data_IF_223875228523
#
_entry.id   IF_223875228523
#
_cell.length_a   1.000
_cell.length_b   1.000
_cell.length_c   1.000
_cell.angle_alpha   90.00
_cell.angle_beta   90.00
_cell.angle_gamma   90.00
#
_symmetry.space_group_name_H-M   'P 1'
#
loop_
_entity.id
_entity.type
_entity.pdbx_description
1 polymer ?
#
# COMPACT_ATOMS: atom_id res chain seq x y z
N UNK A 1 49.52 -23.18 -45.04
CA UNK A 1 48.27 -22.50 -44.40
C UNK A 1 47.30 -23.24 -43.84
N UNK A 2 46.52 -24.50 -43.75
CA UNK A 2 45.39 -24.94 -43.89
C UNK A 2 45.60 -24.86 -42.33
N UNK A 3 46.52 -25.04 -41.76
CA UNK A 3 46.41 -25.35 -39.91
C UNK A 3 46.85 -24.06 -39.22
N UNK A 4 46.87 -22.76 -39.60
CA UNK A 4 46.60 -21.98 -39.03
C UNK A 4 45.16 -21.13 -39.31
N UNK A 5 44.44 -21.55 -39.92
CA UNK A 5 43.24 -21.60 -39.99
C UNK A 5 42.55 -21.88 -39.23
N UNK A 6 43.25 -22.94 -38.98
CA UNK A 6 42.19 -24.01 -38.33
C UNK A 6 41.93 -23.61 -36.82
N UNK A 7 43.70 -22.97 -36.42
CA UNK A 7 43.74 -22.46 -35.30
C UNK A 7 43.01 -21.22 -34.72
N UNK A 8 42.82 -20.17 -36.28
CA UNK A 8 42.24 -19.07 -35.64
C UNK A 8 40.61 -19.23 -35.62
N UNK A 9 40.41 -20.12 -36.19
CA UNK A 9 38.40 -20.48 -36.48
C UNK A 9 38.22 -21.07 -34.60
N UNK A 10 39.22 -21.85 -33.97
CA UNK A 10 39.34 -22.35 -32.88
C UNK A 10 38.88 -21.68 -31.77
N UNK A 11 39.76 -20.87 -31.83
CA UNK A 11 40.07 -19.45 -30.80
C UNK A 11 38.93 -18.58 -30.99
N UNK A 12 38.30 -18.14 -31.94
CA UNK A 12 37.13 -17.51 -32.57
C UNK A 12 36.06 -18.42 -32.03
N UNK A 13 35.62 -19.02 -32.21
CA UNK A 13 34.75 -20.24 -31.17
C UNK A 13 34.89 -20.35 -29.60
N UNK A 14 36.22 -20.28 -29.45
CA UNK A 14 36.23 -20.01 -27.64
C UNK A 14 35.65 -18.55 -27.21
N UNK A 15 36.47 -18.05 -27.77
CA UNK A 15 36.08 -15.90 -27.78
C UNK A 15 34.84 -16.00 -27.50
N UNK A 16 33.55 -16.25 -28.27
CA UNK A 16 32.46 -16.26 -28.63
C UNK A 16 31.37 -16.65 -27.76
N UNK A 17 32.06 -18.05 -27.24
CA UNK A 17 31.60 -18.91 -26.05
C UNK A 17 31.97 -18.24 -24.76
N UNK A 18 32.97 -17.60 -24.51
CA UNK A 18 33.21 -17.29 -23.18
C UNK A 18 32.58 -15.41 -23.55
N UNK A 19 32.41 -14.75 -23.83
CA UNK A 19 31.90 -13.72 -24.16
C UNK A 19 30.02 -13.79 -24.01
N UNK A 20 29.59 -15.03 -24.84
CA UNK A 20 28.06 -15.15 -24.46
C UNK A 20 27.93 -16.22 -23.21
N UNK A 21 28.77 -16.50 -22.15
CA UNK A 21 28.73 -17.01 -20.95
C UNK A 21 28.49 -15.97 -20.27
N UNK A 22 29.14 -14.76 -19.97
CA UNK A 22 29.99 -13.43 -19.88
C UNK A 22 28.52 -12.65 -19.47
N UNK A 23 27.80 -12.40 -21.06
CA UNK A 23 26.46 -11.24 -21.06
C UNK A 23 25.61 -12.74 -20.80
N UNK A 24 25.29 -13.80 -20.52
CA UNK A 24 24.24 -14.71 -19.70
C UNK A 24 24.09 -14.89 -18.04
N UNK A 25 25.74 -14.51 -17.64
CA UNK A 25 25.75 -14.29 -16.50
C UNK A 25 25.46 -13.18 -15.70
N UNK A 26 25.99 -11.89 -16.50
CA UNK A 26 25.25 -10.36 -16.44
C UNK A 26 23.92 -10.22 -16.47
N UNK A 27 23.13 -10.89 -17.21
CA UNK A 27 21.56 -10.95 -17.33
C UNK A 27 21.18 -11.91 -15.86
N UNK A 28 21.79 -12.82 -15.95
CA UNK A 28 21.04 -12.98 -14.63
C UNK A 28 21.09 -12.43 -12.79
N UNK A 29 22.17 -11.18 -13.14
CA UNK A 29 22.40 -10.10 -11.76
C UNK A 29 21.35 -9.12 -12.13
N UNK A 30 20.61 -8.84 -13.17
CA UNK A 30 19.73 -7.83 -13.02
C UNK A 30 18.71 -8.38 -12.52
N UNK A 31 18.14 -9.51 -11.97
CA UNK A 31 17.30 -10.10 -11.25
C UNK A 31 17.48 -9.51 -9.97
N UNK A 32 15.96 -8.99 -9.42
CA UNK A 32 15.70 -8.13 -8.27
C UNK A 32 16.64 -7.56 -7.81
N UNK A 33 16.66 -6.38 -7.80
CA UNK A 33 17.23 -4.95 -6.88
C UNK A 33 15.76 -5.82 -5.88
N UNK A 34 15.97 -5.98 -4.90
CA UNK A 34 15.13 -6.19 -3.68
C UNK A 34 14.74 -4.44 -3.64
N UNK A 35 13.67 -4.41 -4.14
CA UNK A 35 13.29 -2.81 -3.68
C UNK A 35 12.79 -3.51 -2.40
N UNK A 36 13.34 -3.42 -1.33
CA UNK A 36 12.72 -3.43 -0.32
C UNK A 36 11.98 -2.03 -0.07
N UNK A 37 10.90 -2.92 -0.15
CA UNK A 37 9.74 -1.43 -0.06
C UNK A 37 10.24 -0.68 0.80
N UNK A 38 10.72 0.86 0.67
CA UNK A 38 11.23 1.59 1.27
C UNK A 38 10.08 1.88 2.02
N UNK A 39 10.47 1.98 3.49
CA UNK A 39 9.24 1.69 4.45
C UNK A 39 8.03 3.31 4.32
N UNK A 40 7.16 2.98 3.48
CA UNK A 40 6.43 4.27 3.20
C UNK A 40 6.42 4.91 4.26
N UNK A 41 6.45 4.95 5.53
CA UNK A 41 6.68 5.34 7.16
C UNK A 41 7.98 5.20 7.53
N UNK A 42 8.65 6.07 8.41
CA UNK A 42 9.46 6.07 9.38
C UNK A 42 9.40 5.14 10.63
N UNK A 43 8.18 4.94 10.47
CA UNK A 43 7.52 4.51 11.64
C UNK A 43 7.30 2.85 11.11
N UNK A 44 7.37 1.77 11.72
CA UNK A 44 6.85 0.53 11.54
C UNK A 44 5.96 -0.25 12.59
N UNK A 45 4.58 -0.37 12.22
CA UNK A 45 3.62 -0.46 13.05
C UNK A 45 2.87 -2.03 12.21
N UNK A 46 2.97 -3.29 13.49
CA UNK A 46 1.71 -4.40 12.85
C UNK A 46 0.51 -3.67 12.65
N UNK A 47 0.07 -4.73 11.49
CA UNK A 47 -1.30 -5.15 11.56
C UNK A 47 -1.89 -6.38 11.77
N UNK A 48 -2.45 -6.91 12.42
CA UNK A 48 -3.47 -8.04 12.76
C UNK A 48 -5.01 -7.51 13.87
N UNK A 49 -5.71 -7.79 12.92
CA UNK A 49 -7.41 -7.58 12.90
C UNK A 49 -7.76 -8.82 12.37
N UNK A 50 -9.00 -9.48 13.01
CA UNK A 50 -10.04 -10.43 12.74
C UNK A 50 -11.35 -9.87 13.06
N UNK A 51 -11.90 -9.54 12.07
CA UNK A 51 -13.22 -9.33 11.82
C UNK A 51 -14.41 -10.26 11.20
N UNK A 52 -15.27 -10.42 11.95
CA UNK A 52 -16.63 -11.01 11.10
C UNK A 52 -17.55 -9.72 10.93
N UNK A 53 -17.34 -9.37 9.35
CA UNK A 53 -17.91 -8.59 8.61
C UNK A 53 -19.57 -8.43 8.99
N UNK A 54 -20.11 -9.50 9.20
CA UNK A 54 -21.43 -9.49 9.05
C UNK A 54 -22.04 -8.75 10.07
N UNK A 55 -21.01 -8.40 11.24
CA UNK A 55 -21.12 -8.10 12.27
C UNK A 55 -21.25 -6.39 12.78
N UNK A 56 -20.40 -5.41 11.35
CA UNK A 56 -20.42 -4.40 11.22
C UNK A 56 -20.71 -3.85 9.84
N UNK A 57 -21.87 -3.51 9.91
CA UNK A 57 -22.68 -3.13 8.62
C UNK A 57 -21.85 -1.90 7.58
N UNK A 58 -20.94 -1.04 8.18
CA UNK A 58 -19.66 -0.51 7.69
C UNK A 58 -18.29 -1.32 6.57
N UNK A 59 -18.48 -2.37 6.96
CA UNK A 59 -17.43 -3.65 6.72
C UNK A 59 -18.68 -4.13 5.63
N UNK A 60 -19.27 -4.60 6.03
CA UNK A 60 -20.23 -5.86 5.37
C UNK A 60 -20.36 -4.60 4.02
N UNK A 61 -20.92 -3.68 4.08
CA UNK A 61 -21.18 -2.80 2.81
C UNK A 61 -20.21 -2.79 1.75
N UNK A 62 -18.56 -2.14 2.53
CA UNK A 62 -17.97 -2.19 1.60
C UNK A 62 -16.98 -3.47 0.99
N UNK A 63 -17.04 -4.50 1.97
CA UNK A 63 -16.39 -5.83 1.28
C UNK A 63 -17.91 -6.60 0.12
N UNK A 64 -19.06 -5.60 0.17
CA UNK A 64 -19.61 -6.16 -0.87
C UNK A 64 -20.11 -5.49 -1.98
N UNK A 65 -19.74 -4.43 -1.94
CA UNK A 65 -19.44 -3.33 -3.27
C UNK A 65 -17.94 -2.85 -3.90
N UNK A 66 -17.78 -3.05 -5.17
CA UNK A 66 -17.07 -2.42 -6.03
C UNK A 66 -16.72 -0.72 -5.63
N UNK A 67 -15.41 0.11 -5.48
CA UNK A 67 -15.24 1.35 -5.57
C UNK A 67 -15.60 1.86 -4.34
N UNK A 68 -16.12 0.85 -2.94
CA UNK A 68 -16.52 1.19 -1.49
C UNK A 68 -15.34 0.96 -0.58
N UNK A 69 -15.09 1.95 0.36
CA UNK A 69 -13.93 1.46 1.26
C UNK A 69 -14.61 2.60 2.92
N UNK A 70 -14.02 1.58 3.81
CA UNK A 70 -14.00 2.33 4.80
C UNK A 70 -12.69 2.19 5.48
N UNK A 71 -12.82 3.20 6.60
CA UNK A 71 -11.40 3.77 7.72
C UNK A 71 -11.99 3.03 9.31
N UNK A 72 -10.75 2.15 9.95
CA UNK A 72 -10.79 1.69 11.41
C UNK A 72 -10.03 2.32 11.70
N UNK A 73 -9.93 2.35 12.88
CA UNK A 73 -9.03 2.99 13.86
C UNK A 73 -9.78 2.77 15.55
N UNK A 74 -8.87 3.22 16.33
CA UNK A 74 -9.09 3.02 17.79
C UNK A 74 -9.13 4.71 17.97
N UNK A 75 -10.21 4.68 18.64
CA UNK A 75 -10.92 6.45 19.33
C UNK A 75 -11.50 6.30 20.62
N UNK A 76 -10.75 7.27 21.27
CA UNK A 76 -11.29 7.42 22.50
C UNK A 76 -12.60 7.94 22.61
N UNK A 77 -13.57 7.69 23.39
CA UNK A 77 -15.35 8.11 23.56
C UNK A 77 -15.52 8.20 24.69
N UNK A 78 -15.55 9.46 25.34
CA UNK A 78 -16.15 9.47 26.59
C UNK A 78 -14.67 8.50 27.45
N UNK A 79 -13.91 8.75 27.55
CA UNK A 79 -12.77 8.17 28.49
C UNK A 79 -13.01 6.57 27.77
N UNK A 80 -13.75 6.29 27.17
CA UNK A 80 -13.55 4.87 27.20
C UNK A 80 -12.81 4.58 25.40
N UNK A 81 -11.75 3.68 25.10
CA UNK A 81 -11.19 3.80 23.83
C UNK A 81 -11.93 2.21 23.21
N UNK A 82 -12.33 3.23 21.93
CA UNK A 82 -13.41 2.27 20.93
C UNK A 82 -12.67 1.71 19.41
N UNK A 83 -13.17 1.23 19.15
CA UNK A 83 -13.00 0.86 17.53
C UNK A 83 -14.25 1.99 16.97
N UNK A 84 -13.34 2.17 15.85
CA UNK A 84 -14.58 3.20 15.02
C UNK A 84 -14.36 3.43 13.56
N UNK A 85 -15.30 2.59 12.90
CA UNK A 85 -15.35 2.11 11.57
C UNK A 85 -16.01 3.32 10.84
N UNK A 86 -15.70 4.31 9.90
CA UNK A 86 -16.42 5.00 9.07
C UNK A 86 -16.26 4.59 7.60
N UNK A 87 -17.58 4.46 6.71
CA UNK A 87 -17.57 4.48 5.22
C UNK A 87 -18.01 5.51 4.93
N UNK A 88 -18.44 5.84 3.47
CA UNK A 88 -19.11 7.19 3.34
C UNK A 88 -20.50 7.15 3.56
N UNK A 89 -21.14 6.80 4.10
CA UNK A 89 -22.44 6.44 4.50
C UNK A 89 -22.44 7.32 6.53
N UNK A 90 -20.94 7.21 6.82
CA UNK A 90 -21.14 7.50 8.51
C UNK A 90 -20.64 6.25 8.72
N UNK A 91 -20.15 6.66 10.31
CA UNK A 91 -19.74 5.37 11.21
C UNK A 91 -20.26 5.41 12.31
N UNK A 92 -20.21 4.29 13.04
CA UNK A 92 -20.38 4.02 14.47
C UNK A 92 -18.61 3.36 15.34
N UNK A 93 -19.04 3.92 16.71
CA UNK A 93 -18.17 3.76 17.66
C UNK A 93 -18.37 1.88 17.99
N UNK A 94 -17.72 1.26 17.84
CA UNK A 94 -17.87 -0.22 18.76
C UNK A 94 -16.93 -0.77 20.05
N UNK A 95 -17.16 -1.15 20.81
CA UNK A 95 -16.57 -1.44 22.30
C UNK A 95 -15.60 -2.66 21.71
N UNK A 96 -14.58 -2.55 22.41
CA UNK A 96 -13.51 -3.41 22.29
C UNK A 96 -13.86 -4.70 23.46
N UNK A 97 -13.59 -5.70 22.82
CA UNK A 97 -13.83 -7.29 23.53
C UNK A 97 -12.41 -7.51 23.31
N UNK A 98 -12.25 -8.58 24.33
CA UNK A 98 -11.35 -9.21 24.38
C UNK A 98 -10.69 -9.93 23.20
N UNK A 99 -11.05 -10.20 21.96
CA UNK A 99 -10.42 -10.45 21.08
C UNK A 99 -9.70 -9.22 20.39
N UNK A 100 -10.57 -8.24 20.21
CA UNK A 100 -10.36 -7.41 19.19
C UNK A 100 -9.37 -6.23 20.08
N UNK A 101 -9.08 -6.16 21.55
CA UNK A 101 -7.80 -5.70 22.48
C UNK A 101 -6.85 -5.83 21.75
N UNK A 102 -6.35 -6.88 21.13
CA UNK A 102 -4.73 -7.15 20.75
C UNK A 102 -4.75 -6.48 19.00
N UNK A 103 -5.68 -6.50 18.61
CA UNK A 103 -5.83 -6.15 17.05
C UNK A 103 -4.56 -5.12 17.26
N UNK A 104 -4.15 -4.78 16.01
CA UNK A 104 -2.71 -3.61 15.31
C UNK A 104 -3.96 -3.29 13.81
N UNK A 105 -3.58 -2.06 14.31
CA UNK A 105 -4.40 -1.41 12.92
C UNK A 105 -3.23 -0.43 12.13
N UNK A 106 -1.81 -0.40 12.25
CA UNK A 106 -0.60 -0.11 11.10
C UNK A 106 -0.73 1.40 12.23
N UNK A 107 -0.16 1.96 11.19
CA UNK A 107 0.34 3.41 12.01
C UNK A 107 -0.70 4.40 12.21
N UNK A 108 -1.96 4.43 11.31
CA UNK A 108 -2.79 5.40 11.45
C UNK A 108 -4.16 5.08 11.49
N UNK A 109 -4.52 3.87 11.65
CA UNK A 109 -5.81 3.14 11.51
C UNK A 109 -5.50 2.24 10.22
N UNK A 110 -6.35 1.76 9.56
CA UNK A 110 -6.92 1.25 8.26
C UNK A 110 -7.84 1.88 7.71
N UNK A 111 -7.15 1.35 5.94
CA UNK A 111 -8.43 1.75 5.07
C UNK A 111 -8.77 0.33 4.60
N UNK A 112 -9.89 -0.27 4.33
CA UNK A 112 -10.51 -1.63 3.87
C UNK A 112 -11.44 -1.28 3.12
N UNK A 113 -11.65 -2.08 2.07
CA UNK A 113 -12.34 -2.35 0.84
C UNK A 113 -12.06 -2.88 -0.15
N UNK A 114 -12.99 -2.50 -1.21
CA UNK A 114 -12.78 -3.59 -2.83
C UNK A 114 -12.84 -2.25 -3.51
N UNK A 115 -11.93 -2.38 -3.91
CA UNK A 115 -12.08 -1.93 -5.41
C UNK A 115 -12.97 -1.72 -6.80
N UNK A 116 -12.59 -0.78 -7.97
CA UNK A 116 -13.30 -1.39 -8.84
C UNK A 116 -13.43 -2.49 -10.11
N UNK A 117 -12.49 -2.72 -9.77
CA UNK A 117 -11.57 -3.80 -10.24
C UNK A 117 -12.65 -5.64 -9.21
N UNK A 118 -12.69 -5.68 -8.30
CA UNK A 118 -13.53 -6.45 -7.37
C UNK A 118 -12.62 -7.41 -6.35
N UNK A 119 -11.26 -6.72 -6.37
CA UNK A 119 -10.40 -7.16 -5.41
C UNK A 119 -10.27 -6.28 -3.57
N UNK A 120 -10.21 -7.26 -3.03
CA UNK A 120 -9.93 -6.51 -1.50
C UNK A 120 -8.86 -5.78 -1.24
N UNK A 121 -8.89 -4.67 -0.92
CA UNK A 121 -7.64 -3.61 -0.20
C UNK A 121 -7.77 -3.39 0.81
N UNK A 122 -6.17 -3.33 1.26
CA UNK A 122 -6.31 -3.16 2.91
C UNK A 122 -4.99 -1.65 2.78
N UNK A 123 -4.89 -0.40 3.41
CA UNK A 123 -4.36 0.85 3.20
C UNK A 123 -3.93 1.23 4.45
N UNK A 124 -2.79 1.54 5.11
CA UNK A 124 -2.64 2.37 5.92
C UNK A 124 -3.12 3.43 6.04
N UNK A 125 -4.03 4.09 6.99
CA UNK A 125 -4.81 5.51 7.34
C UNK A 125 -4.04 6.79 7.26
N UNK A 126 -2.89 6.64 7.48
CA UNK A 126 -1.62 7.29 8.08
C UNK A 126 -1.49 8.06 6.42
N UNK A 127 -0.66 9.43 6.38
CA UNK A 127 -0.77 9.94 5.17
C UNK A 127 0.68 10.18 4.91
N UNK A 128 1.25 8.72 4.03
CA UNK A 128 2.87 8.62 3.78
C UNK A 128 3.72 9.81 3.19
N UNK A 129 3.38 10.83 3.15
CA UNK A 129 3.71 12.17 3.00
C UNK A 129 3.95 13.42 4.40
N UNK A 130 3.13 13.01 4.89
CA UNK A 130 3.06 13.53 6.20
C UNK A 130 4.05 12.59 7.60
N UNK A 131 4.12 11.50 7.05
CA UNK A 131 4.88 10.33 7.73
C UNK A 131 4.72 10.15 9.46
N UNK A 132 3.33 11.12 9.46
CA UNK A 132 2.79 10.73 11.07
C UNK A 132 1.27 10.26 11.40
N UNK A 133 1.65 9.14 12.76
CA UNK A 133 0.04 8.74 13.10
C UNK A 133 -0.93 9.36 13.02
N UNK A 134 -0.83 10.67 13.39
CA UNK A 134 -2.10 11.35 13.45
C UNK A 134 -2.65 12.23 12.47
N UNK A 135 -2.22 12.12 11.26
CA UNK A 135 -2.39 12.92 9.92
C UNK A 135 -2.69 11.67 8.87
N UNK A 136 -4.27 11.54 9.49
CA UNK A 136 -5.30 10.79 9.08
C UNK A 136 -5.40 11.16 8.12
N UNK A 137 -5.84 9.99 6.85
CA UNK A 137 -6.79 10.61 5.45
C UNK A 137 -8.35 10.47 6.00
N UNK A 138 -8.74 11.53 5.05
CA UNK A 138 -10.35 11.07 5.12
C UNK A 138 -10.88 10.86 4.08
N UNK A 139 -11.71 9.84 4.04
CA UNK A 139 -12.94 9.39 2.67
C UNK A 139 -13.22 10.76 2.04
N UNK A 140 -13.24 10.57 0.80
CA UNK A 140 -14.61 11.37 0.44
C UNK A 140 -16.07 10.76 0.43
N UNK A 141 -16.67 11.93 1.01
CA UNK A 141 -18.33 10.99 0.62
C UNK A 141 -19.26 10.97 -0.49
N UNK A 142 -18.55 12.23 -1.42
CA UNK A 142 -19.05 11.88 -2.85
C UNK A 142 -18.35 11.08 -4.12
N UNK A 143 -16.98 11.34 -3.54
CA UNK A 143 -15.80 10.27 -4.71
C UNK A 143 -15.35 9.19 -4.24
N UNK A 144 -16.33 8.22 -4.27
CA UNK A 144 -15.83 6.68 -4.05
C UNK A 144 -14.54 6.21 -4.66
N UNK A 145 -13.99 5.87 -3.30
CA UNK A 145 -12.51 5.47 -3.63
C UNK A 145 -11.67 6.61 -3.41
N UNK A 146 -11.58 7.86 -2.83
CA UNK A 146 -10.48 8.39 -3.16
C UNK A 146 -10.33 8.94 -1.77
N UNK A 147 -9.10 9.76 -0.99
CA UNK A 147 -8.82 9.35 0.35
C UNK A 147 -8.01 10.73 0.41
N UNK A 148 -8.10 11.91 1.06
CA UNK A 148 -7.21 13.53 1.22
C UNK A 148 -6.98 13.33 2.29
N UNK A 149 -5.75 13.54 2.51
CA UNK A 149 -4.91 14.61 3.90
C UNK A 149 -5.45 15.69 4.09
N UNK A 150 -6.16 16.02 5.24
CA UNK A 150 -6.40 17.34 5.56
C UNK A 150 -5.11 18.47 5.65
N UNK A 151 -3.55 18.02 6.32
CA UNK A 151 -3.33 18.50 6.31
C UNK A 151 -2.31 18.68 5.17
N UNK A 152 -1.61 18.38 3.94
CA UNK A 152 -0.99 18.37 3.10
C UNK A 152 -1.43 18.57 1.89
N UNK A 153 -3.00 18.18 1.78
CA UNK A 153 -4.41 18.28 0.98
C UNK A 153 -3.77 17.14 -0.25
N UNK A 154 -3.02 16.00 -0.22
CA UNK A 154 -2.90 15.20 -1.40
C UNK A 154 -3.93 14.05 -1.25
N UNK A 155 -4.73 14.06 -2.69
CA UNK A 155 -5.67 13.23 -2.77
C UNK A 155 -4.99 11.32 -3.58
N UNK A 156 -5.39 10.53 -3.24
CA UNK A 156 -4.82 9.63 -3.34
C UNK A 156 -6.33 8.49 -3.55
N UNK A 157 -5.60 7.88 -4.96
CA UNK A 157 -6.84 6.85 -5.38
C UNK A 157 -6.83 5.33 -5.05
N UNK A 158 -7.51 5.11 -4.17
CA UNK A 158 -7.85 3.64 -3.35
C UNK A 158 -8.15 2.42 -4.56
N UNK A 159 -9.38 3.00 -5.49
CA UNK A 159 -9.42 2.31 -6.67
C UNK A 159 -7.66 1.93 -7.49
N UNK A 160 -6.95 2.45 -7.63
CA UNK A 160 -5.93 2.21 -8.55
C UNK A 160 -4.50 2.21 -7.09
N UNK A 161 -4.64 1.55 -6.44
CA UNK A 161 -3.76 0.74 -5.86
C UNK A 161 -2.47 2.38 -4.91
N UNK A 162 -3.87 2.82 -3.84
CA UNK A 162 -3.68 3.94 -3.62
C UNK A 162 -2.51 5.41 -4.51
N UNK A 163 -2.18 5.03 -5.32
CA UNK A 163 -1.97 5.94 -6.19
C UNK A 163 -1.78 7.66 -5.70
N UNK A 164 -1.23 8.22 -6.08
CA UNK A 164 -1.31 9.64 -5.60
C UNK A 164 -2.56 10.21 -7.00
N UNK A 165 -3.80 10.63 -6.80
CA UNK A 165 -4.33 11.21 -7.65
C UNK A 165 -4.22 12.83 -8.00
N UNK A 166 -4.20 13.24 -6.86
CA UNK A 166 -4.23 14.92 -7.25
C UNK A 166 -2.96 15.41 -6.11
N UNK A 167 -1.99 16.29 -6.59
CA UNK A 167 -1.66 17.38 -5.53
C UNK A 167 -1.86 18.79 -5.65
N UNK A 168 -1.72 19.48 -4.41
CA UNK A 168 -2.19 21.00 -4.61
C UNK A 168 -0.86 21.41 -5.10
N UNK A 169 -1.11 22.44 -5.87
CA UNK A 169 -0.13 23.68 -6.13
C UNK A 169 1.07 24.15 -5.68
N UNK A 170 0.80 24.76 -4.18
CA UNK A 170 1.61 25.12 -3.17
C UNK A 170 2.23 23.76 -2.41
N UNK A 171 2.18 22.48 -2.35
CA UNK A 171 2.79 21.23 -1.79
C UNK A 171 4.24 21.53 -2.33
N UNK A 172 4.87 21.01 -1.13
CA UNK A 172 6.71 21.18 -1.57
C UNK A 172 6.52 19.09 -0.87
N UNK A 173 6.74 18.79 -1.89
CA UNK A 173 6.37 17.35 -1.97
C UNK A 173 7.92 16.53 -2.75
N UNK A 174 8.34 16.33 -1.85
CA UNK A 174 9.78 16.18 -2.09
C UNK A 174 10.22 14.39 -2.36
N UNK A 175 9.23 14.27 -1.88
CA UNK A 175 8.99 12.48 -2.28
C UNK A 175 7.66 12.11 -2.92
N UNK A 176 6.82 12.35 -4.10
CA UNK A 176 6.11 11.28 -3.88
C UNK A 176 5.75 9.78 -3.21
N UNK A 177 4.33 9.77 -2.40
CA UNK A 177 4.51 8.34 -2.01
C UNK A 177 3.31 8.24 -2.15
N UNK A 178 2.73 6.43 -2.88
CA UNK A 178 1.68 6.01 -2.47
C UNK A 178 1.38 5.43 -1.48
N UNK A 179 0.42 5.24 -0.82
CA UNK A 179 -0.41 4.58 0.23
C UNK A 179 0.33 3.40 0.70
N UNK A 180 0.53 2.73 2.10
CA UNK A 180 1.06 2.16 1.98
C UNK A 180 -0.26 0.86 2.09
N UNK A 181 0.29 -0.48 1.42
CA UNK A 181 -0.53 -1.67 1.31
C UNK A 181 -0.15 -2.74 2.00
N UNK A 182 -1.02 -3.19 2.77
CA UNK A 182 -0.59 -4.54 3.66
C UNK A 182 -1.29 -5.62 3.11
#
# INVERSE_FOLDING_TARGET
MAKQLSNAISRAKNIFSIMSAIILSAMLTLSCSNDEASSTFSKREFVFCNFNVTQYPELFNVMGNNGQFASIRRRVVNGVTKIEMINQSGGNPYNIDKLSEHFGFGLGGLIIGTNTFGEHLCYDLACPICDRAERRLTLFGEDAGLAKCNKCGVVYDLNLYGAIHSTPENANITKPRGLYRY
#
